data_IF_165150067442
#
_entry.id   IF_165150067442
#
_cell.length_a   1.000
_cell.length_b   1.000
_cell.length_c   1.000
_cell.angle_alpha   90.00
_cell.angle_beta   90.00
_cell.angle_gamma   90.00
#
_symmetry.space_group_name_H-M   'P 1'
#
loop_
_entity.id
_entity.type
_entity.pdbx_description
1 polymer ?
#
# COMPACT_ATOMS: atom_id res chain seq x y z
N UNK A 1 -26.01 2.65 16.10
CA UNK A 1 -24.96 3.30 15.71
C UNK A 1 -25.00 4.14 16.18
N UNK A 2 -25.40 5.69 15.87
CA UNK A 2 -25.93 6.80 16.52
C UNK A 2 -24.71 6.78 17.91
N UNK A 3 -25.02 6.31 18.81
CA UNK A 3 -24.29 6.67 19.97
C UNK A 3 -22.65 5.86 20.37
N UNK A 4 -22.59 4.76 19.23
CA UNK A 4 -21.32 4.23 18.92
C UNK A 4 -20.63 4.85 18.24
N UNK A 5 -20.97 5.65 17.50
CA UNK A 5 -20.51 7.30 16.77
C UNK A 5 -19.97 8.26 17.59
N UNK A 6 -20.90 8.63 18.31
CA UNK A 6 -20.54 9.78 19.34
C UNK A 6 -19.58 9.24 20.45
N UNK A 7 -19.61 8.04 21.07
CA UNK A 7 -18.73 7.26 21.74
C UNK A 7 -17.26 7.34 21.23
N UNK A 8 -17.09 6.65 19.69
CA UNK A 8 -15.83 6.80 19.25
C UNK A 8 -15.27 7.93 18.80
N UNK A 9 -16.42 8.80 18.43
CA UNK A 9 -15.82 10.25 18.15
C UNK A 9 -15.42 10.76 19.52
N UNK A 10 -15.97 11.31 20.80
CA UNK A 10 -15.52 11.52 22.10
C UNK A 10 -13.99 11.04 22.45
N UNK A 11 -14.08 9.33 22.12
CA UNK A 11 -12.13 8.74 22.65
C UNK A 11 -11.50 8.84 21.78
N UNK A 12 -12.01 9.58 20.37
CA UNK A 12 -10.71 10.09 19.45
C UNK A 12 -10.42 11.51 19.54
N UNK A 13 -11.45 11.88 20.23
CA UNK A 13 -10.95 13.64 19.94
C UNK A 13 -10.31 13.73 22.06
N UNK A 14 -10.47 13.07 22.80
CA UNK A 14 -9.63 12.85 23.74
C UNK A 14 -8.64 12.23 23.71
N UNK A 15 -7.84 11.15 23.12
CA UNK A 15 -6.37 10.88 22.46
C UNK A 15 -6.31 12.12 21.78
N UNK A 16 -6.35 12.63 20.91
CA UNK A 16 -6.28 14.06 20.19
C UNK A 16 -5.96 15.08 21.27
N UNK A 17 -6.62 15.58 22.07
CA UNK A 17 -6.27 16.07 22.87
C UNK A 17 -5.33 16.24 23.88
N UNK A 18 -5.17 14.84 24.42
CA UNK A 18 -3.73 14.55 25.28
C UNK A 18 -2.85 14.33 24.67
N UNK A 19 -2.92 14.23 23.08
CA UNK A 19 -1.66 14.08 22.12
C UNK A 19 -1.14 15.41 21.95
N UNK A 20 -2.04 16.44 21.61
CA UNK A 20 -1.61 17.92 21.39
C UNK A 20 -1.30 18.50 22.81
N UNK A 21 -1.30 18.10 24.04
CA UNK A 21 -0.60 18.26 25.10
C UNK A 21 0.58 17.88 25.11
N UNK A 22 1.13 17.08 24.54
CA UNK A 22 2.54 16.44 24.39
C UNK A 22 3.75 17.37 23.90
N UNK A 23 4.69 17.82 24.94
CA UNK A 23 5.51 18.58 23.71
C UNK A 23 5.98 18.24 22.93
N UNK A 24 6.54 18.81 22.20
CA UNK A 24 7.30 18.47 20.59
C UNK A 24 8.62 17.40 21.28
N UNK A 25 9.06 17.99 22.10
CA UNK A 25 10.31 17.11 22.52
C UNK A 25 10.06 15.95 23.27
N UNK A 26 8.89 15.18 23.85
CA UNK A 26 8.77 14.10 23.97
C UNK A 26 8.15 13.39 23.19
N UNK A 27 7.27 14.28 22.00
CA UNK A 27 6.94 13.23 20.83
C UNK A 27 7.96 12.86 20.13
N UNK A 28 9.56 14.09 19.43
CA UNK A 28 10.95 13.30 19.19
C UNK A 28 11.53 12.12 20.09
N UNK A 29 11.14 12.15 21.04
CA UNK A 29 11.90 10.96 21.63
C UNK A 29 11.42 10.16 21.91
N UNK A 30 10.09 10.06 21.77
CA UNK A 30 9.48 8.43 22.05
C UNK A 30 9.36 8.16 20.00
N UNK A 31 9.59 9.03 18.96
CA UNK A 31 9.97 8.77 18.19
C UNK A 31 11.27 8.10 17.51
N UNK A 32 12.35 8.75 18.00
CA UNK A 32 13.84 8.16 18.63
C UNK A 32 13.51 6.82 19.22
N UNK A 33 12.91 6.61 20.43
CA UNK A 33 12.89 5.54 21.22
C UNK A 33 11.83 4.48 20.14
N UNK A 34 11.42 5.08 19.34
CA UNK A 34 10.66 3.54 18.54
C UNK A 34 11.40 2.95 17.34
N UNK A 35 12.19 3.88 16.77
CA UNK A 35 12.70 3.87 15.69
C UNK A 35 14.12 3.49 15.61
N UNK A 36 14.87 4.18 16.42
CA UNK A 36 16.51 4.21 17.18
C UNK A 36 16.67 2.77 17.73
N UNK A 37 17.62 1.95 16.86
CA UNK A 37 18.11 0.71 16.58
C UNK A 37 18.97 0.20 17.81
N UNK A 38 19.49 0.97 18.69
CA UNK A 38 20.91 0.66 19.45
C UNK A 38 20.84 0.60 21.01
N UNK A 39 19.72 1.16 21.65
CA UNK A 39 19.85 0.77 23.19
C UNK A 39 17.95 -0.24 23.57
N UNK A 40 18.35 -1.32 23.08
CA UNK A 40 17.01 -2.63 23.20
C UNK A 40 17.09 -2.59 24.39
N UNK A 41 17.99 -2.98 25.89
CA UNK A 41 17.34 -3.07 27.15
C UNK A 41 17.10 -2.38 27.74
N UNK A 42 17.38 -1.29 27.37
CA UNK A 42 16.91 -0.06 28.17
C UNK A 42 15.42 0.51 27.70
N UNK A 43 15.52 0.90 26.76
CA UNK A 43 14.10 1.04 25.70
C UNK A 43 13.65 -0.01 25.98
N UNK A 44 13.28 -1.54 25.82
CA UNK A 44 12.20 -2.59 26.53
C UNK A 44 12.12 -2.17 27.89
N UNK A 45 12.41 -1.54 28.77
CA UNK A 45 12.13 -1.14 30.38
C UNK A 45 11.05 -0.06 30.12
N UNK A 46 11.82 0.58 29.27
CA UNK A 46 10.83 2.31 29.46
C UNK A 46 9.44 1.84 28.45
N UNK A 47 9.65 1.32 27.26
CA UNK A 47 8.71 0.54 26.41
C UNK A 47 7.07 0.16 27.33
N UNK A 48 7.08 -0.99 28.63
CA UNK A 48 6.33 -1.28 29.26
C UNK A 48 5.49 -0.18 29.89
N UNK A 49 6.05 1.10 30.52
CA UNK A 49 5.30 2.33 31.02
C UNK A 49 4.86 3.48 30.69
N UNK A 50 5.63 3.00 29.00
CA UNK A 50 4.56 4.23 27.94
C UNK A 50 3.70 4.14 27.38
N UNK A 51 2.64 4.83 26.99
CA UNK A 51 1.30 4.71 26.84
C UNK A 51 1.45 3.70 25.39
N UNK A 52 0.85 2.39 25.85
CA UNK A 52 0.79 1.30 24.81
C UNK A 52 -0.22 1.66 23.65
N UNK A 53 0.19 2.37 22.55
CA UNK A 53 -0.76 2.28 21.32
C UNK A 53 -0.70 0.46 20.90
N UNK A 54 -1.78 0.52 20.75
CA UNK A 54 -2.65 -1.09 20.50
C UNK A 54 -3.14 -1.21 18.96
N UNK A 55 -3.01 0.08 18.13
CA UNK A 55 -3.25 0.23 16.53
C UNK A 55 -2.94 1.27 16.36
N UNK A 56 -2.03 1.40 15.38
CA UNK A 56 -1.63 2.59 13.91
C UNK A 56 -2.70 2.66 13.27
N UNK A 57 -3.41 3.82 13.12
CA UNK A 57 -4.15 4.37 11.76
C UNK A 57 -3.08 5.48 10.80
N UNK A 58 -3.08 5.33 9.50
CA UNK A 58 -1.97 6.01 8.90
C UNK A 58 -2.92 6.39 7.37
N UNK A 59 -3.18 7.78 7.26
CA UNK A 59 -4.12 8.20 5.61
C UNK A 59 -2.85 9.10 5.06
N UNK A 60 -2.52 8.55 4.10
CA UNK A 60 -1.80 9.10 3.05
C UNK A 60 -2.44 9.43 2.27
N UNK A 61 -2.26 10.58 1.45
CA UNK A 61 -2.73 11.36 0.08
C UNK A 61 -1.82 10.34 -0.52
N UNK A 62 -2.12 9.11 -1.68
CA UNK A 62 -1.49 9.42 -2.85
C UNK A 62 -1.42 10.30 -3.77
N UNK A 63 -0.65 9.66 -5.16
CA UNK A 63 -0.32 9.88 -6.00
C UNK A 63 -1.80 10.97 -6.95
N UNK A 64 -1.81 12.07 -7.30
CA UNK A 64 -2.95 13.12 -8.07
C UNK A 64 -2.89 12.66 -9.63
N UNK A 65 -3.95 12.00 -9.45
CA UNK A 65 -3.75 11.72 -11.19
C UNK A 65 -3.43 10.18 -11.76
N UNK A 66 -3.94 9.97 -12.77
CA UNK A 66 -3.78 8.79 -13.58
C UNK A 66 -1.63 8.64 -13.72
N UNK A 67 -1.37 7.75 -13.36
CA UNK A 67 -0.12 7.16 -13.87
C UNK A 67 0.38 6.09 -14.32
N UNK A 68 1.32 6.02 -15.00
CA UNK A 68 1.65 4.70 -16.13
C UNK A 68 2.92 4.50 -15.88
N UNK A 69 3.46 2.92 -16.02
CA UNK A 69 4.24 2.27 -15.91
C UNK A 69 4.60 1.51 -17.68
N UNK A 70 5.09 2.62 -18.73
CA UNK A 70 5.50 1.59 -19.96
C UNK A 70 4.27 1.52 -20.75
N UNK A 71 3.62 2.37 -19.84
CA UNK A 71 1.95 3.09 -20.99
C UNK A 71 0.89 1.70 -19.85
N UNK A 72 1.60 1.18 -19.30
CA UNK A 72 0.12 0.55 -18.46
C UNK A 72 -0.25 1.17 -17.68
N UNK A 73 -1.83 1.47 -16.84
CA UNK A 73 -2.01 2.54 -15.88
C UNK A 73 -1.97 2.01 -14.58
N UNK A 74 -1.61 2.34 -13.83
CA UNK A 74 -1.32 2.31 -11.98
C UNK A 74 -3.16 2.38 -11.92
N UNK A 75 -3.56 0.88 -11.22
CA UNK A 75 -4.35 0.56 -10.79
C UNK A 75 -4.64 0.30 -9.13
N UNK A 76 -3.77 0.36 -8.87
CA UNK A 76 -3.69 -0.44 -6.97
C UNK A 76 -2.28 0.57 -6.47
N UNK A 77 -2.40 1.30 -5.61
CA UNK A 77 -1.30 1.72 -5.22
C UNK A 77 -1.31 1.85 -3.29
N UNK A 78 -0.85 1.01 -2.63
CA UNK A 78 -0.99 0.39 -1.66
C UNK A 78 0.00 0.34 -0.29
N UNK A 79 0.44 1.14 0.52
CA UNK A 79 1.68 1.15 1.41
C UNK A 79 1.85 -0.57 1.88
N UNK A 80 2.92 -1.26 2.19
CA UNK A 80 2.64 -2.12 3.18
C UNK A 80 3.18 -1.88 4.73
N UNK A 81 1.67 -1.92 5.35
CA UNK A 81 1.95 -1.74 6.74
C UNK A 81 2.48 -2.22 7.86
N UNK A 82 3.88 -1.65 8.23
CA UNK A 82 4.94 -2.45 9.26
C UNK A 82 4.27 -1.79 10.27
N UNK A 83 3.91 -3.09 11.18
CA UNK A 83 3.40 -2.86 12.55
C UNK A 83 4.70 -2.98 13.72
N UNK A 84 4.86 -1.48 14.00
CA UNK A 84 5.84 -1.03 15.40
C UNK A 84 5.68 -1.69 16.49
N UNK A 85 6.95 -2.27 17.25
CA UNK A 85 6.78 -3.02 18.75
C UNK A 85 5.46 -2.14 19.46
N UNK A 86 4.96 -3.20 19.89
CA UNK A 86 3.89 -2.88 21.17
C UNK A 86 2.53 -2.43 20.38
N UNK A 87 2.52 -2.11 19.02
CA UNK A 87 1.43 -2.02 18.60
C UNK A 87 0.11 -3.27 17.90
N UNK A 88 0.87 -4.06 17.53
CA UNK A 88 0.12 -5.49 17.04
C UNK A 88 -0.75 -5.40 15.96
N UNK A 89 -1.31 -4.02 15.44
CA UNK A 89 -2.09 -3.79 14.05
C UNK A 89 -2.01 -2.40 13.65
N UNK A 90 -1.78 -2.60 12.08
CA UNK A 90 -1.16 -1.10 11.93
C UNK A 90 -2.47 -0.97 10.27
N UNK A 91 -2.97 -0.33 10.02
CA UNK A 91 -4.03 0.08 9.22
C UNK A 91 -3.63 1.07 8.21
N UNK A 92 -3.48 1.26 7.08
CA UNK A 92 -3.02 2.12 6.38
C UNK A 92 -3.45 2.37 5.01
N UNK A 93 -4.43 3.72 5.62
CA UNK A 93 -5.43 3.90 3.63
C UNK A 93 -4.57 5.28 2.99
N UNK A 94 -4.59 4.77 1.77
CA UNK A 94 -4.11 5.58 0.81
C UNK A 94 -5.16 5.84 -0.28
N UNK A 95 -5.16 7.27 -0.91
CA UNK A 95 -6.11 7.61 -1.94
C UNK A 95 -5.03 7.50 -3.59
N UNK A 96 -5.88 7.00 -4.23
CA UNK A 96 -5.40 6.24 -6.05
C UNK A 96 -6.73 6.94 -6.81
N UNK A 97 -6.21 7.97 -7.21
CA UNK A 97 -7.44 8.55 -8.40
C UNK A 97 -8.46 8.90 -7.68
N UNK A 98 -9.76 8.22 -7.75
CA UNK A 98 -11.47 8.18 -6.77
C UNK A 98 -11.19 7.40 -6.11
N UNK A 99 -10.20 6.34 -5.64
CA UNK A 99 -10.15 4.93 -5.09
C UNK A 99 -9.69 5.31 -3.58
N UNK A 100 -9.89 4.54 -2.73
CA UNK A 100 -9.16 4.12 -1.28
C UNK A 100 -8.54 2.72 -1.26
N UNK A 101 -7.23 3.07 -1.16
CA UNK A 101 -6.61 1.51 -1.07
C UNK A 101 -6.36 1.33 0.36
N UNK A 102 -6.87 0.23 0.82
CA UNK A 102 -6.88 -0.13 2.23
C UNK A 102 -5.55 -0.93 2.92
N UNK A 103 -4.77 -1.08 3.29
CA UNK A 103 -3.27 -1.75 4.10
C UNK A 103 -3.83 -2.17 5.48
N UNK A 104 -3.70 -3.65 5.64
CA UNK A 104 -4.02 -4.05 7.18
C UNK A 104 -2.51 -5.17 7.66
N UNK A 105 -1.57 -4.60 8.70
CA UNK A 105 -0.73 -5.18 8.67
C UNK A 105 -0.76 -5.79 10.25
N UNK A 106 -0.99 -6.53 10.72
CA UNK A 106 -1.03 -7.23 12.16
C UNK A 106 0.52 -8.31 12.38
N UNK A 107 0.53 -8.09 14.10
CA UNK A 107 1.57 -9.15 14.39
C UNK A 107 0.69 -10.86 14.35
N UNK A 108 1.11 -11.66 14.36
CA UNK A 108 0.40 -13.22 14.31
C UNK A 108 -0.44 -13.14 15.88
N UNK A 109 0.76 -13.10 16.30
CA UNK A 109 0.12 -13.38 18.13
C UNK A 109 -0.83 -12.34 18.45
N UNK A 110 -1.01 -10.99 17.63
CA UNK A 110 -2.19 -9.80 18.45
C UNK A 110 -3.13 -10.05 17.76
N UNK A 111 -3.38 -10.64 16.25
CA UNK A 111 -4.48 -10.85 15.01
C UNK A 111 -4.19 -12.29 14.48
N UNK A 112 -5.09 -13.49 14.19
CA UNK A 112 -4.79 -14.79 13.56
C UNK A 112 -5.28 -14.10 12.22
N UNK A 113 -6.47 -13.57 11.74
CA UNK A 113 -6.83 -13.16 10.60
C UNK A 113 -7.26 -11.96 10.29
N UNK A 114 -5.94 -11.06 9.82
CA UNK A 114 -5.85 -9.65 9.17
C UNK A 114 -7.09 -9.14 8.06
N UNK A 115 -7.62 -9.75 7.21
CA UNK A 115 -8.20 -10.05 6.67
C UNK A 115 -9.59 -9.94 6.75
N UNK A 116 -9.97 -10.77 8.15
CA UNK A 116 -11.39 -10.08 8.33
C UNK A 116 -11.65 -9.08 8.84
N UNK A 117 -10.65 -8.59 9.66
CA UNK A 117 -10.52 -7.04 9.49
C UNK A 117 -10.86 -5.67 8.52
N UNK A 118 -10.51 -6.28 7.22
CA UNK A 118 -10.62 -5.62 6.25
C UNK A 118 -12.16 -5.60 5.67
N UNK A 119 -12.72 -7.04 6.12
CA UNK A 119 -13.96 -7.15 5.71
C UNK A 119 -15.07 -6.08 6.72
N UNK A 120 -14.54 -6.67 7.90
CA UNK A 120 -15.66 -6.14 9.02
C UNK A 120 -15.19 -4.00 8.66
N UNK A 121 -14.51 -3.55 8.24
CA UNK A 121 -14.17 -2.16 7.80
C UNK A 121 -15.30 -1.82 6.87
N UNK A 122 -15.54 -2.81 5.65
CA UNK A 122 -15.87 -3.10 4.33
C UNK A 122 -17.43 -3.08 4.96
N UNK A 123 -17.99 -3.69 6.12
CA UNK A 123 -19.41 -3.87 6.34
C UNK A 123 -19.75 -2.64 7.17
N UNK A 124 -19.06 -2.46 8.23
CA UNK A 124 -19.40 -1.16 8.96
C UNK A 124 -19.60 0.22 8.06
N UNK A 125 -18.76 -0.05 6.76
CA UNK A 125 -18.46 1.56 5.65
C UNK A 125 -20.23 1.25 5.14
N UNK A 126 -20.56 -0.12 4.81
CA UNK A 126 -21.96 -0.07 4.40
C UNK A 126 -23.21 0.20 5.58
N UNK A 127 -23.11 -0.33 6.65
CA UNK A 127 -23.44 -0.04 8.04
C UNK A 127 -23.81 1.55 8.12
N UNK A 128 -22.82 2.40 7.60
CA UNK A 128 -22.88 3.86 8.08
C UNK A 128 -23.46 4.44 6.42
N UNK A 129 -23.39 3.84 5.63
CA UNK A 129 -24.17 4.18 4.26
C UNK A 129 -25.63 4.08 4.03
N UNK A 130 -26.12 3.30 4.58
CA UNK A 130 -27.36 2.66 4.63
C UNK A 130 -27.83 4.24 6.11
N UNK A 131 -27.44 4.09 6.54
CA UNK A 131 -27.54 5.04 8.03
C UNK A 131 -27.80 6.63 7.92
N UNK A 132 -27.16 7.06 6.58
CA UNK A 132 -26.63 8.43 6.22
C UNK A 132 -27.47 8.71 4.95
N UNK A 133 -28.44 7.56 4.46
CA UNK A 133 -29.09 7.29 3.25
C UNK A 133 -28.30 7.91 1.76
N UNK A 134 -27.01 7.73 2.03
CA UNK A 134 -26.20 7.41 1.02
C UNK A 134 -26.25 6.07 0.06
N UNK A 135 -27.01 5.67 -0.36
CA UNK A 135 -26.57 4.31 -1.71
C UNK A 135 -25.79 4.26 -1.69
N UNK A 136 -24.66 3.37 -2.16
CA UNK A 136 -23.43 3.49 -2.70
C UNK A 136 -23.64 3.36 -4.42
N UNK A 137 -22.89 4.31 -5.12
CA UNK A 137 -23.05 4.26 -6.42
C UNK A 137 -22.61 2.71 -7.15
N UNK A 138 -23.34 2.02 -7.40
CA UNK A 138 -22.88 0.56 -8.19
C UNK A 138 -21.53 1.14 -9.20
N UNK A 139 -20.56 0.78 -8.45
CA UNK A 139 -19.40 0.69 -9.68
C UNK A 139 -19.49 -0.07 -10.48
N UNK A 140 -19.98 0.27 -11.77
CA UNK A 140 -19.82 -0.12 -13.23
C UNK A 140 -18.30 -0.76 -13.18
N UNK A 141 -17.97 -2.03 -12.72
CA UNK A 141 -16.47 -2.49 -12.72
C UNK A 141 -16.54 -2.47 -14.58
N UNK A 142 -15.55 -2.03 -14.95
CA UNK A 142 -14.68 -2.13 -16.08
C UNK A 142 -14.95 -3.59 -16.45
N UNK A 143 -15.36 -4.40 -17.49
CA UNK A 143 -14.91 -5.60 -17.70
C UNK A 143 -13.52 -5.69 -18.00
N UNK A 144 -12.27 -6.80 -17.46
CA UNK A 144 -11.39 -6.89 -17.92
C UNK A 144 -11.30 -6.73 -19.43
N UNK A 145 -10.36 -6.18 -20.29
CA UNK A 145 -10.47 -6.14 -21.32
C UNK A 145 -9.37 -7.65 -21.55
N UNK A 146 -10.17 -8.32 -22.25
CA UNK A 146 -9.97 -9.10 -22.99
C UNK A 146 -8.56 -9.51 -24.05
N UNK A 147 -8.11 -10.58 -23.29
CA UNK A 147 -6.44 -10.26 -23.65
C UNK A 147 -6.35 -10.54 -25.36
N UNK A 148 -5.88 -9.88 -25.75
CA UNK A 148 -5.87 -10.07 -27.36
C UNK A 148 -5.21 -10.97 -27.89
N UNK A 149 -5.03 -12.51 -27.95
CA UNK A 149 -4.72 -13.33 -28.47
C UNK A 149 -4.86 -13.72 -29.67
N UNK A 150 -3.58 -13.57 -30.52
CA UNK A 150 -3.41 -13.84 -31.75
C UNK A 150 -3.38 -12.26 -32.59
N UNK A 151 -2.17 -12.02 -33.08
CA UNK A 151 -1.53 -11.66 -34.21
C UNK A 151 -0.30 -12.34 -34.13
N UNK A 152 0.00 -13.96 -34.13
CA UNK A 152 1.11 -14.23 -35.15
C UNK A 152 0.57 -15.03 -36.00
N UNK A 153 0.72 -14.59 -37.23
CA UNK A 153 0.70 -15.81 -38.53
C UNK A 153 1.43 -14.48 -39.83
N UNK A 154 1.96 -15.13 -40.11
CA UNK A 154 3.05 -14.76 -41.48
C UNK A 154 3.60 -13.76 -41.91
N UNK A 155 5.05 -13.57 -41.20
CA UNK A 155 5.80 -13.02 -42.66
C UNK A 155 6.68 -14.79 -42.76
N UNK A 156 6.29 -15.07 -44.18
CA UNK A 156 7.59 -16.14 -45.07
C UNK A 156 7.77 -15.31 -45.82
N UNK A 157 8.92 -15.39 -46.03
CA UNK A 157 9.80 -15.33 -47.22
C UNK A 157 9.49 -14.97 -48.85
N UNK A 158 9.99 -13.83 -48.93
CA UNK A 158 10.43 -13.17 -50.58
C UNK A 158 11.67 -13.63 -50.73
N UNK A 159 12.38 -14.47 -50.88
CA UNK A 159 13.70 -14.71 -51.70
C UNK A 159 13.39 -13.87 -53.24
N UNK A 160 14.86 -13.55 -53.83
CA UNK A 160 14.62 -12.71 -55.09
C UNK A 160 15.97 -11.76 -55.13
N UNK A 161 17.33 -12.04 -54.94
CA UNK A 161 18.80 -12.17 -55.70
C UNK A 161 18.40 -10.85 -56.66
N UNK A 162 20.41 -10.30 -56.09
CA UNK A 162 21.14 -10.32 -56.71
C UNK A 162 22.41 -9.33 -56.38
N UNK A 163 23.85 -10.59 -56.75
CA UNK A 163 24.75 -9.90 -55.88
C UNK A 163 26.03 -9.51 -56.72
N UNK A 164 27.00 -8.58 -55.77
CA UNK A 164 27.89 -7.86 -56.96
C UNK A 164 29.03 -8.79 -55.88
N UNK A 165 29.84 -9.00 -57.25
CA UNK A 165 31.48 -9.77 -57.00
C UNK A 165 32.63 -8.87 -56.95
N UNK A 166 33.60 -9.40 -56.46
CA UNK A 166 35.02 -8.42 -56.17
C UNK A 166 35.23 -8.09 -55.02
N UNK A 167 36.57 -8.47 -53.93
CA UNK A 167 37.84 -9.19 -54.67
C UNK A 167 38.41 -9.43 -53.28
N UNK A 168 39.51 -10.37 -53.43
CA UNK A 168 40.15 -11.49 -52.70
C UNK A 168 40.98 -10.64 -51.78
N UNK A 169 41.51 -10.90 -50.86
CA UNK A 169 42.86 -11.51 -50.28
C UNK A 169 43.19 -11.87 -49.19
N UNK A 170 43.64 -13.13 -49.34
CA UNK A 170 43.65 -14.41 -48.76
C UNK A 170 45.02 -13.60 -47.50
N UNK A 171 45.46 -14.12 -45.90
CA UNK A 171 46.43 -13.90 -45.08
C UNK A 171 46.39 -15.17 -44.54
N UNK A 172 46.47 -16.02 -44.07
CA UNK A 172 47.13 -16.78 -43.38
C UNK A 172 47.53 -16.32 -41.92
N UNK A 173 47.81 -16.72 -40.74
CA UNK A 173 48.46 -17.52 -39.67
C UNK A 173 47.81 -17.81 -38.21
N UNK A 174 48.48 -18.50 -37.64
CA UNK A 174 48.01 -19.23 -36.45
C UNK A 174 47.96 -18.38 -35.12
N UNK A 175 47.75 -19.20 -34.14
CA UNK A 175 47.81 -18.74 -32.89
C UNK A 175 48.57 -19.19 -31.90
N UNK A 176 48.99 -18.09 -30.80
CA UNK A 176 49.64 -18.83 -29.53
C UNK A 176 49.01 -18.35 -28.53
#
# INVERSE_FOLDING_TARGET
LSERLQQIHAATDRIKQDSARLPVAVRQLYAMLLFGSTTLPDIAAAFKQLPTINLVISNMRGPQGQRYLAGAPMTTFQGCPIVPPGAGLNISFVTVNDDICLGVGAAPEAVENPLRITDLILEALQELERAAGTEAPTRKGKPPAKARAKAKTRAQAGTGRKPRAGARSAARRKPR
#
